data_IF_319036007646
#
_entry.id   IF_319036007646
#
_cell.length_a   1.000
_cell.length_b   1.000
_cell.length_c   1.000
_cell.angle_alpha   90.00
_cell.angle_beta   90.00
_cell.angle_gamma   90.00
#
_symmetry.space_group_name_H-M   'P 1'
#
loop_
_entity.id
_entity.type
_entity.pdbx_description
1 polymer ?
#
# COMPACT_ATOMS: atom_id res chain seq x y z
N UNK A 1 -15.05 -9.71 3.80
CA UNK A 1 -13.81 -8.52 4.28
C UNK A 1 -12.52 -9.41 4.67
N UNK A 2 -11.51 -8.43 3.94
CA UNK A 2 -10.07 -8.64 4.59
C UNK A 2 -10.14 -8.30 5.84
N UNK A 3 -9.05 -8.96 6.50
CA UNK A 3 -8.91 -8.74 8.34
C UNK A 3 -8.28 -7.31 8.04
N UNK A 4 -8.56 -6.34 8.82
CA UNK A 4 -8.03 -5.05 8.96
C UNK A 4 -6.36 -4.89 9.59
N UNK A 5 -6.30 -6.34 10.50
CA UNK A 5 -5.68 -6.53 11.25
C UNK A 5 -3.70 -6.43 10.14
N UNK A 6 -4.32 -7.15 9.07
CA UNK A 6 -3.61 -7.63 7.96
C UNK A 6 -2.78 -5.97 7.62
N UNK A 7 -3.80 -5.35 7.35
CA UNK A 7 -3.01 -3.67 6.72
C UNK A 7 -2.73 -3.14 7.79
N UNK A 8 -2.71 -2.94 9.49
CA UNK A 8 -2.02 -2.77 10.29
C UNK A 8 -0.52 -2.79 10.60
N UNK A 9 -0.25 -3.89 10.52
CA UNK A 9 1.52 -4.72 10.26
C UNK A 9 1.94 -4.13 9.11
N UNK A 10 1.42 -4.13 8.42
CA UNK A 10 2.11 -3.68 6.90
C UNK A 10 2.16 -1.96 6.91
N UNK A 11 1.27 -1.60 7.08
CA UNK A 11 1.45 -0.22 7.42
C UNK A 11 2.27 0.41 8.32
N UNK A 12 2.37 -0.11 9.28
CA UNK A 12 3.08 0.26 10.74
C UNK A 12 4.90 0.03 10.01
N UNK A 13 5.25 -1.43 9.45
CA UNK A 13 6.67 -1.38 8.94
C UNK A 13 6.84 -0.50 7.56
N UNK A 14 6.06 -0.11 6.64
CA UNK A 14 5.98 0.81 5.99
C UNK A 14 6.14 2.36 6.31
N UNK A 15 5.61 2.48 7.44
CA UNK A 15 5.90 3.82 7.60
C UNK A 15 7.20 4.01 7.89
N UNK A 16 7.78 3.11 9.12
CA UNK A 16 9.33 3.02 9.37
C UNK A 16 10.05 3.23 8.18
N UNK A 17 9.56 2.32 6.88
CA UNK A 17 10.43 2.48 5.74
C UNK A 17 10.22 3.90 4.91
N UNK A 18 9.50 4.96 5.25
CA UNK A 18 9.42 6.19 4.34
C UNK A 18 10.72 6.73 4.53
N UNK A 19 11.45 6.92 5.73
CA UNK A 19 12.56 7.35 5.55
C UNK A 19 13.93 7.31 4.95
N UNK A 20 13.66 6.25 4.07
CA UNK A 20 14.49 5.52 2.81
C UNK A 20 14.05 5.99 1.73
N UNK A 21 12.98 6.57 1.46
CA UNK A 21 12.58 7.19 0.16
C UNK A 21 13.04 8.41 -0.49
N UNK A 22 13.37 8.80 -1.55
CA UNK A 22 14.12 10.32 -2.15
C UNK A 22 12.64 10.36 -2.06
N UNK A 23 12.54 12.05 -2.18
CA UNK A 23 11.64 13.08 -1.61
C UNK A 23 10.21 12.71 -3.06
N UNK A 24 10.76 12.81 -4.37
CA UNK A 24 9.71 12.37 -5.19
C UNK A 24 8.85 11.16 -5.13
N UNK A 25 9.53 9.82 -4.42
CA UNK A 25 8.17 8.86 -4.05
C UNK A 25 7.99 8.87 -2.58
N UNK A 26 8.15 9.70 -2.21
CA UNK A 26 8.06 9.85 -0.77
C UNK A 26 6.34 10.58 -0.33
N UNK A 27 5.92 11.29 -0.81
CA UNK A 27 4.90 12.07 -1.35
C UNK A 27 4.04 10.72 -2.07
N UNK A 28 3.84 10.13 -2.54
CA UNK A 28 3.37 8.98 -3.35
C UNK A 28 3.23 7.72 -2.13
N UNK A 29 4.07 7.47 -1.79
CA UNK A 29 3.87 6.29 -0.21
C UNK A 29 3.40 6.81 0.67
N UNK A 30 3.40 8.51 1.07
CA UNK A 30 2.55 8.70 1.86
C UNK A 30 0.85 8.16 1.35
N UNK A 31 0.69 9.08 0.29
CA UNK A 31 -0.63 9.18 0.02
C UNK A 31 -1.30 7.38 0.50
N UNK A 32 -0.47 6.71 -0.34
CA UNK A 32 -0.94 5.69 -0.28
C UNK A 32 -1.26 4.63 1.22
N UNK A 33 0.17 4.79 1.92
CA UNK A 33 -0.37 4.84 3.04
C UNK A 33 -1.38 5.64 3.90
N UNK A 34 -1.77 6.44 3.81
CA UNK A 34 -2.87 7.24 4.15
C UNK A 34 -4.65 6.63 4.07
N UNK A 35 -4.43 6.37 2.56
CA UNK A 35 -5.67 5.38 2.30
C UNK A 35 -5.88 4.13 2.74
N UNK A 36 -4.49 3.60 2.93
CA UNK A 36 -4.94 2.31 3.49
C UNK A 36 -4.84 2.33 5.11
N UNK A 37 -4.52 3.49 5.81
CA UNK A 37 -5.00 3.46 7.19
C UNK A 37 -6.27 3.77 7.30
N UNK A 38 -6.94 4.70 5.99
CA UNK A 38 -8.21 4.81 6.53
C UNK A 38 -9.25 3.60 6.39
N UNK A 39 -8.81 2.66 5.43
CA UNK A 39 -9.14 1.32 4.87
C UNK A 39 -9.18 0.51 6.46
N UNK A 40 -8.00 0.56 7.04
CA UNK A 40 -7.96 0.09 7.95
C UNK A 40 -8.68 0.58 9.74
N UNK A 41 -8.74 1.66 9.65
CA UNK A 41 -9.50 2.50 10.73
C UNK A 41 -11.08 2.37 10.39
N UNK A 42 -11.71 2.74 10.04
CA UNK A 42 -13.32 2.82 9.44
C UNK A 42 -13.88 3.07 8.16
N UNK A 43 -13.25 2.78 7.08
CA UNK A 43 -13.12 2.40 5.61
C UNK A 43 -13.26 3.56 4.98
N UNK A 44 -13.30 3.65 4.01
CA UNK A 44 -12.71 4.75 2.46
C UNK A 44 -14.61 5.25 2.48
N UNK A 45 -14.30 6.41 2.62
CA UNK A 45 -15.74 7.20 2.21
C UNK A 45 -16.37 7.41 1.20
N UNK A 46 -15.23 7.76 0.05
CA UNK A 46 -15.36 7.60 -1.24
C UNK A 46 -14.55 6.59 -2.14
N UNK A 47 -14.96 5.25 -2.48
CA UNK A 47 -13.86 4.14 -2.68
C UNK A 47 -14.10 4.55 -4.93
N UNK A 48 -14.58 5.47 -4.74
CA UNK A 48 -14.52 5.64 -6.54
C UNK A 48 -13.54 6.85 -6.59
N UNK A 49 -12.99 7.55 -5.86
CA UNK A 49 -11.79 8.24 -5.69
C UNK A 49 -10.80 7.30 -5.42
N UNK A 50 -10.83 6.33 -4.37
CA UNK A 50 -9.67 6.16 -3.59
C UNK A 50 -9.32 5.06 -5.31
N UNK A 51 -10.33 4.08 -5.71
CA UNK A 51 -9.81 3.66 -6.76
C UNK A 51 -8.77 4.43 -7.53
N UNK A 52 -9.61 5.21 -8.34
CA UNK A 52 -8.59 6.15 -9.10
C UNK A 52 -7.19 6.38 -8.99
N UNK A 53 -7.18 6.91 -7.86
CA UNK A 53 -6.10 7.37 -7.12
C UNK A 53 -5.09 6.31 -6.78
N UNK A 54 -5.42 5.01 -6.17
CA UNK A 54 -4.48 3.77 -5.98
C UNK A 54 -3.87 3.53 -7.03
N UNK A 55 -4.35 3.29 -8.61
CA UNK A 55 -4.42 2.94 -10.07
C UNK A 55 -3.07 3.99 -10.42
N UNK A 56 -3.21 5.48 -10.39
CA UNK A 56 -2.11 6.37 -10.10
C UNK A 56 -0.80 6.23 -9.84
N UNK A 57 -1.29 6.10 -8.37
CA UNK A 57 -0.20 5.71 -6.96
C UNK A 57 0.74 4.63 -7.16
N UNK A 58 0.18 3.42 -7.65
CA UNK A 58 0.83 2.02 -8.55
C UNK A 58 1.67 2.41 -9.33
N UNK A 59 1.06 3.04 -10.51
CA UNK A 59 1.65 3.30 -11.37
C UNK A 59 2.98 4.16 -11.26
N UNK A 60 3.01 4.91 -10.59
CA UNK A 60 4.01 6.23 -9.76
C UNK A 60 4.62 5.52 -8.72
N UNK A 61 4.71 4.92 -7.96
CA UNK A 61 5.56 3.76 -7.39
C UNK A 61 5.92 2.56 -8.03
N UNK A 62 5.43 1.94 -9.04
CA UNK A 62 6.11 0.50 -9.68
C UNK A 62 7.31 1.33 -10.79
N UNK A 63 7.08 2.90 -11.25
CA UNK A 63 8.21 3.24 -12.14
C UNK A 63 9.64 3.89 -11.25
N UNK A 64 9.03 3.29 -9.89
CA UNK A 64 10.35 4.78 -8.79
C UNK A 64 11.30 2.90 -8.54
N UNK A 65 12.48 3.32 -8.39
CA UNK A 65 13.20 2.52 -7.63
C UNK A 65 12.79 1.54 -6.52
N UNK A 66 13.37 0.16 -6.73
CA UNK A 66 13.64 -0.97 -5.58
C UNK A 66 12.93 -0.19 -4.18
N UNK A 67 12.94 0.68 -3.32
CA UNK A 67 12.94 1.49 -2.52
C UNK A 67 11.13 1.70 -2.15
N UNK A 68 10.55 1.70 -3.30
CA UNK A 68 8.66 2.02 -3.60
C UNK A 68 8.04 0.76 -3.79
N UNK A 69 8.46 -0.31 -4.07
CA UNK A 69 8.19 -1.47 -4.01
C UNK A 69 6.82 -2.26 -2.86
N UNK A 70 7.28 -1.75 -1.65
CA UNK A 70 6.49 -2.17 -0.39
C UNK A 70 5.09 -1.66 -0.61
N UNK A 71 5.01 0.13 -0.66
CA UNK A 71 4.19 1.07 -0.79
C UNK A 71 3.25 0.53 -2.11
N UNK A 72 3.88 0.50 -3.51
CA UNK A 72 3.31 -0.07 -4.25
C UNK A 72 2.57 -1.29 -4.24
N UNK A 73 3.13 -1.92 -3.47
CA UNK A 73 2.51 -3.57 -3.19
C UNK A 73 1.19 -3.14 -2.32
N UNK A 74 0.91 -2.49 -1.58
CA UNK A 74 0.31 -2.22 0.02
C UNK A 74 -0.98 -1.61 -1.01
N UNK A 75 -0.55 -0.55 -2.05
CA UNK A 75 -1.45 0.38 -3.25
C UNK A 75 -2.47 -0.88 -3.35
N UNK A 76 -1.62 -1.80 -4.31
CA UNK A 76 -1.92 -2.84 -4.97
C UNK A 76 -3.36 -3.85 -3.97
N UNK A 77 -3.08 -4.07 -2.71
CA UNK A 77 -3.96 -4.54 -2.21
C UNK A 77 -5.15 -4.42 -1.58
N UNK A 78 -4.80 -2.75 -1.57
CA UNK A 78 -5.92 -2.27 -1.00
C UNK A 78 -6.68 -2.21 -2.69
N UNK A 79 -6.33 -1.73 -3.52
CA UNK A 79 -7.16 -1.73 -5.06
C UNK A 79 -7.74 -3.00 -5.27
N UNK A 80 -6.74 -4.02 -4.66
CA UNK A 80 -7.99 -5.31 -5.25
C UNK A 80 -8.59 -5.65 -4.03
N UNK A 81 -8.68 -5.68 -3.10
CA UNK A 81 -9.80 -5.52 -1.61
C UNK A 81 -11.19 -4.46 -2.30
N UNK A 82 -11.02 -3.24 -2.46
CA UNK A 82 -12.16 -2.51 -3.80
C UNK A 82 -12.83 -2.67 -4.86
N UNK A 83 -11.68 -3.82 -5.87
CA UNK A 83 -12.60 -4.41 -6.41
C UNK A 83 -12.85 -5.70 -6.07
N UNK A 84 -13.85 -6.33 -4.78
CA UNK A 84 -14.01 -7.46 -4.41
C UNK A 84 -12.50 -8.89 -4.57
N UNK A 85 -11.31 -8.62 -5.46
CA UNK A 85 -10.67 -9.48 -5.43
C UNK A 85 -9.64 -10.08 -4.68
N UNK A 86 -9.77 -11.44 -3.45
CA UNK A 86 -9.19 -11.50 -2.56
C UNK A 86 -8.19 -12.18 -2.71
N UNK A 87 -7.87 -13.00 -3.73
CA UNK A 87 -6.63 -13.59 -4.40
C UNK A 87 -5.72 -12.60 -4.66
N UNK A 88 -5.75 -11.40 -5.35
CA UNK A 88 -4.70 -10.34 -5.91
C UNK A 88 -4.43 -9.65 -4.59
N UNK A 89 -5.42 -9.31 -3.69
CA UNK A 89 -5.02 -8.64 -2.20
C UNK A 89 -4.07 -9.32 -1.35
N UNK A 90 -4.51 -10.73 -1.25
CA UNK A 90 -3.36 -11.82 -0.28
C UNK A 90 -2.41 -11.37 -1.14
N UNK A 91 -2.15 -11.83 -2.64
CA UNK A 91 -0.62 -12.01 -2.96
C UNK A 91 0.31 -10.94 -2.73
N UNK A 92 -0.69 -9.43 -3.10
CA UNK A 92 0.21 -8.09 -3.04
C UNK A 92 0.57 -7.94 -1.35
N UNK A 93 -0.36 -8.11 -0.53
CA UNK A 93 0.09 -7.91 0.98
C UNK A 93 1.37 -9.01 1.59
N UNK A 94 1.59 -10.19 1.11
CA UNK A 94 2.38 -11.13 0.86
C UNK A 94 3.66 -10.42 -0.18
N UNK A 95 3.47 -9.85 -0.86
CA UNK A 95 4.74 -9.30 -1.49
C UNK A 95 4.70 -7.94 -1.22
N UNK A 96 4.04 -6.98 -0.32
CA UNK A 96 4.36 -5.79 0.76
C UNK A 96 5.57 -6.67 1.87
N UNK A 97 4.54 -7.54 2.63
CA UNK A 97 5.78 -8.46 3.28
C UNK A 97 7.25 -8.55 3.22
N UNK A 98 6.96 -9.66 1.59
CA UNK A 98 8.49 -10.17 1.85
C UNK A 98 9.35 -9.10 1.09
N UNK A 99 8.91 -7.75 0.72
CA UNK A 99 9.31 -6.58 0.13
C UNK A 99 9.84 -5.89 1.60
N UNK A 100 9.32 -5.75 2.69
CA UNK A 100 10.06 -5.44 4.02
C UNK A 100 10.94 -6.14 4.60
N UNK A 101 11.05 -7.25 4.53
CA UNK A 101 11.75 -8.03 5.02
C UNK A 101 13.25 -8.15 4.75
N UNK A 102 13.14 -8.18 3.02
CA UNK A 102 14.12 -8.28 1.98
C UNK A 102 15.21 -6.61 2.65
N UNK A 103 14.32 -5.17 3.44
CA UNK A 103 14.87 -4.11 3.76
C UNK A 103 15.31 -4.21 5.21
N UNK A 104 14.62 -5.46 6.13
CA UNK A 104 15.00 -5.43 7.50
C UNK A 104 14.18 -4.98 8.42
N UNK A 105 13.42 -4.56 7.68
CA UNK A 105 11.98 -4.55 8.26
C UNK A 105 10.91 -4.82 8.68
#
# INVERSE_FOLDING_TARGET
MPEPEAYRDCVTRCRSALNDLPANAREDAERALQLVSERAGDGIEDEAAAKRELLGLIERLGRRASAAVPFASLARALSADLHGSRAVMRESLDACERALVLRGL
#
